data_IF_585399854944
#
_entry.id   IF_585399854944
#
_cell.length_a   1.000
_cell.length_b   1.000
_cell.length_c   1.000
_cell.angle_alpha   90.00
_cell.angle_beta   90.00
_cell.angle_gamma   90.00
#
_symmetry.space_group_name_H-M   'P 1'
#
loop_
_entity.id
_entity.type
_entity.pdbx_description
1 polymer ?
#
# COMPACT_ATOMS: atom_id res chain seq x y z
N UNK A 1 45.09 22.88 24.74
CA UNK A 1 44.99 21.63 24.48
C UNK A 1 43.87 20.81 23.91
N UNK A 2 44.03 19.72 23.36
CA UNK A 2 43.35 19.36 22.60
C UNK A 2 42.69 18.29 23.05
N UNK A 3 42.05 17.34 23.92
CA UNK A 3 41.70 15.88 24.00
C UNK A 3 40.42 15.58 22.78
N UNK A 4 41.09 15.05 21.52
CA UNK A 4 40.42 14.68 20.50
C UNK A 4 40.92 13.07 20.12
N UNK A 5 40.42 11.83 20.27
CA UNK A 5 40.15 10.82 19.84
C UNK A 5 39.85 9.79 21.00
N UNK A 6 38.42 9.59 20.75
CA UNK A 6 37.97 8.22 21.40
C UNK A 6 36.40 7.98 20.64
N UNK A 7 35.98 8.08 19.87
CA UNK A 7 35.04 7.75 18.71
C UNK A 7 35.42 7.08 17.88
N UNK A 8 36.31 6.19 17.59
CA UNK A 8 36.55 5.17 16.64
C UNK A 8 36.57 3.82 17.31
N UNK A 9 36.54 3.52 18.43
CA UNK A 9 36.51 2.20 19.09
C UNK A 9 35.12 1.45 19.11
N UNK A 10 34.06 2.61 19.25
CA UNK A 10 32.87 1.83 18.81
C UNK A 10 32.49 1.27 17.15
N UNK A 11 33.24 2.05 16.35
CA UNK A 11 32.66 1.65 14.77
C UNK A 11 33.38 0.53 14.53
N UNK A 12 35.01 0.15 15.29
CA UNK A 12 35.24 -0.68 14.77
C UNK A 12 35.26 -1.85 15.70
N UNK A 13 34.38 -1.87 16.21
CA UNK A 13 33.92 -2.84 16.97
C UNK A 13 32.94 -3.59 16.45
N UNK A 14 31.73 -2.58 15.97
CA UNK A 14 30.48 -2.86 14.50
C UNK A 14 31.25 -3.38 13.73
N UNK A 15 32.54 -3.21 13.07
CA UNK A 15 33.05 -3.64 11.92
C UNK A 15 33.06 -5.22 11.97
N UNK A 16 34.04 -5.47 13.28
CA UNK A 16 34.20 -6.87 13.78
C UNK A 16 33.01 -7.67 13.75
N UNK A 17 32.18 -6.96 14.54
CA UNK A 17 31.10 -7.94 14.65
C UNK A 17 30.11 -8.01 13.40
N UNK A 18 30.60 -7.47 12.18
CA UNK A 18 29.56 -7.99 10.73
C UNK A 18 30.61 -8.84 10.65
N UNK A 19 32.11 -9.03 10.71
CA UNK A 19 32.70 -9.51 9.62
C UNK A 19 32.73 -11.20 10.40
N UNK A 20 32.38 -10.63 11.97
CA UNK A 20 32.12 -12.25 12.30
C UNK A 20 30.68 -12.73 12.16
N UNK A 21 29.73 -11.84 11.68
CA UNK A 21 29.02 -12.75 11.54
C UNK A 21 28.85 -13.29 9.86
N UNK A 22 29.83 -12.32 9.21
CA UNK A 22 29.57 -13.12 7.54
C UNK A 22 30.69 -14.47 7.55
N UNK A 23 31.79 -14.60 8.96
CA UNK A 23 32.11 -15.92 8.67
C UNK A 23 31.41 -16.87 9.25
N UNK A 24 30.66 -17.13 10.37
CA UNK A 24 29.45 -18.05 10.39
C UNK A 24 28.45 -18.34 9.65
N UNK A 25 28.30 -17.44 9.15
CA UNK A 25 26.73 -17.65 8.05
C UNK A 25 27.22 -17.43 7.00
N UNK A 26 28.04 -18.19 5.82
CA UNK A 26 27.95 -18.49 4.79
C UNK A 26 27.02 -18.64 4.40
N UNK A 27 26.11 -17.71 3.35
CA UNK A 27 25.11 -17.66 2.52
C UNK A 27 25.34 -19.25 1.76
N UNK A 28 24.87 -20.10 2.08
CA UNK A 28 24.94 -20.73 0.61
C UNK A 28 23.94 -20.31 -0.57
N UNK A 29 24.64 -19.85 -1.60
CA UNK A 29 24.58 -19.76 -2.52
C UNK A 29 23.94 -20.74 -3.18
N UNK A 30 23.16 -21.24 -3.33
CA UNK A 30 22.58 -22.89 -4.00
C UNK A 30 23.00 -22.58 -5.75
N UNK A 31 24.43 -23.05 -5.77
CA UNK A 31 24.57 -22.63 -7.00
C UNK A 31 23.85 -24.04 -7.85
N UNK A 32 22.96 -23.58 -9.20
CA UNK A 32 22.07 -24.31 -9.53
C UNK A 32 23.43 -24.71 -10.72
N UNK A 33 22.97 -25.90 -11.70
CA UNK A 33 24.58 -26.16 -12.30
C UNK A 33 24.23 -25.19 -14.06
N UNK A 34 25.26 -24.99 -14.07
CA UNK A 34 25.44 -24.55 -15.60
C UNK A 34 25.29 -24.89 -16.49
N UNK A 35 24.28 -24.08 -17.57
CA UNK A 35 23.71 -24.11 -18.90
C UNK A 35 25.01 -23.53 -19.76
N UNK A 36 25.51 -24.49 -21.03
CA UNK A 36 26.42 -23.63 -21.63
C UNK A 36 25.62 -22.73 -22.75
N UNK A 37 27.04 -21.22 -22.50
CA UNK A 37 26.93 -20.14 -22.94
C UNK A 37 26.70 -20.62 -24.48
N UNK A 38 26.03 -19.76 -25.23
CA UNK A 38 26.43 -19.59 -26.65
C UNK A 38 27.26 -18.19 -26.89
N UNK A 39 28.61 -18.77 -27.75
CA UNK A 39 29.32 -18.20 -28.15
C UNK A 39 29.05 -16.57 -28.37
N UNK A 40 30.29 -15.54 -27.75
CA UNK A 40 30.16 -13.89 -27.73
C UNK A 40 30.61 -14.22 -29.59
N UNK A 41 29.80 -13.01 -29.86
CA UNK A 41 29.64 -12.47 -31.26
C UNK A 41 31.29 -11.22 -31.24
N UNK A 42 31.90 -11.03 -32.09
CA UNK A 42 32.83 -9.74 -31.82
C UNK A 42 32.57 -8.58 -32.44
N UNK A 43 32.74 -7.58 -32.26
CA UNK A 43 32.48 -6.08 -32.69
C UNK A 43 31.56 -5.48 -31.94
N UNK A 44 31.75 -4.86 -31.33
CA UNK A 44 31.62 -3.35 -30.99
C UNK A 44 32.37 -2.60 -30.17
N UNK A 45 32.54 -1.05 -30.74
CA UNK A 45 33.64 -0.45 -29.86
C UNK A 45 33.54 -0.01 -28.78
N UNK A 46 34.17 0.41 -27.49
CA UNK A 46 34.53 0.68 -26.09
C UNK A 46 34.03 2.45 -25.62
N UNK A 47 33.18 2.71 -25.04
CA UNK A 47 32.96 4.27 -24.72
C UNK A 47 33.68 4.84 -24.38
N UNK A 48 34.62 5.77 -24.75
CA UNK A 48 35.47 6.78 -23.84
C UNK A 48 34.84 7.67 -22.84
N UNK A 49 35.84 7.58 -22.16
CA UNK A 49 35.48 9.30 -21.05
C UNK A 49 35.87 9.96 -21.17
N UNK A 50 34.43 10.69 -21.00
CA UNK A 50 34.95 12.34 -21.92
C UNK A 50 34.55 13.46 -20.30
N UNK A 51 35.31 13.53 -19.87
CA UNK A 51 35.10 14.70 -18.25
C UNK A 51 34.42 16.01 -19.24
N UNK A 52 33.26 16.31 -19.10
CA UNK A 52 32.27 17.53 -19.05
C UNK A 52 32.64 18.54 -17.57
N UNK A 53 33.81 19.46 -18.10
CA UNK A 53 33.60 20.93 -17.54
C UNK A 53 32.70 21.51 -17.68
N UNK A 54 32.36 22.22 -16.24
CA UNK A 54 31.20 23.12 -16.01
C UNK A 54 31.72 24.71 -16.68
N UNK A 55 30.28 24.72 -17.21
CA UNK A 55 30.09 26.29 -17.66
C UNK A 55 28.97 26.19 -17.36
N UNK A 56 28.88 27.94 -16.66
CA UNK A 56 27.64 29.06 -16.58
C UNK A 56 26.23 29.09 -17.11
N UNK A 57 25.02 27.50 -16.68
CA UNK A 57 23.90 28.01 -17.49
C UNK A 57 22.94 29.55 -17.33
N UNK A 58 22.55 29.70 -18.59
CA UNK A 58 21.73 31.04 -18.38
C UNK A 58 20.82 30.65 -18.58
N UNK A 59 19.44 31.23 -17.22
CA UNK A 59 18.02 31.37 -17.08
C UNK A 59 17.36 31.63 -18.41
N UNK A 60 16.50 30.09 -18.56
CA UNK A 60 15.32 30.01 -19.98
C UNK A 60 14.14 31.17 -20.16
N UNK A 61 13.45 31.91 -20.89
CA UNK A 61 12.78 32.31 -20.79
C UNK A 61 10.93 31.60 -20.40
N UNK A 62 10.21 32.50 -19.38
CA UNK A 62 9.12 32.20 -19.42
C UNK A 62 8.05 31.50 -20.47
N UNK A 63 7.22 30.65 -20.54
CA UNK A 63 6.24 30.28 -21.34
C UNK A 63 5.22 31.23 -21.23
N UNK A 64 4.45 31.87 -22.33
CA UNK A 64 3.52 32.60 -22.56
C UNK A 64 1.99 31.60 -22.48
N UNK A 65 0.89 31.62 -21.51
CA UNK A 65 -0.49 31.26 -21.61
C UNK A 65 -0.97 31.88 -22.80
N UNK A 66 -1.36 30.49 -23.59
CA UNK A 66 -2.64 30.36 -24.72
C UNK A 66 -4.13 31.09 -23.65
N UNK A 67 -4.67 32.18 -24.27
CA UNK A 67 -5.41 32.99 -23.58
C UNK A 67 -6.62 31.97 -24.04
N UNK A 68 -7.93 31.70 -23.74
CA UNK A 68 -9.22 30.75 -23.37
C UNK A 68 -10.28 31.81 -24.36
N UNK A 69 -10.34 31.37 -25.12
CA UNK A 69 -11.40 32.34 -26.26
C UNK A 69 -13.02 31.22 -26.15
N UNK A 70 -13.69 32.64 -25.09
CA UNK A 70 -15.10 31.34 -25.18
C UNK A 70 -15.65 31.33 -26.56
N UNK A 71 -15.74 31.83 -27.46
CA UNK A 71 -16.58 32.22 -28.58
C UNK A 71 -16.84 30.72 -29.90
N UNK A 72 -16.34 29.98 -29.30
CA UNK A 72 -16.47 28.56 -30.15
C UNK A 72 -17.18 27.06 -29.67
N UNK A 73 -18.15 27.94 -28.84
CA UNK A 73 -19.19 26.10 -28.77
C UNK A 73 -20.17 26.48 -29.31
N UNK A 74 -20.38 26.68 -30.18
CA UNK A 74 -21.86 26.28 -31.38
C UNK A 74 -22.59 24.72 -31.34
N UNK A 75 -23.05 25.07 -30.13
CA UNK A 75 -24.01 23.43 -30.34
C UNK A 75 -25.30 23.73 -31.00
N UNK A 76 -26.11 23.27 -31.81
CA UNK A 76 -27.19 22.64 -32.53
C UNK A 76 -27.86 22.37 -31.53
N UNK A 77 -29.39 23.41 -31.66
CA UNK A 77 -30.49 22.22 -30.14
C UNK A 77 -30.84 21.32 -31.72
N UNK A 78 -31.80 20.75 -31.08
CA UNK A 78 -32.82 19.36 -31.68
C UNK A 78 -32.54 18.24 -32.39
N UNK A 79 -31.80 17.23 -31.85
CA UNK A 79 -32.49 16.01 -31.89
C UNK A 79 -33.27 15.20 -31.04
N UNK A 80 -34.69 15.82 -31.30
CA UNK A 80 -35.68 15.13 -30.63
C UNK A 80 -35.56 13.72 -31.41
N UNK A 81 -35.95 12.66 -31.03
CA UNK A 81 -35.98 11.35 -31.48
C UNK A 81 -37.09 10.78 -30.69
N UNK A 82 -38.75 10.24 -31.01
CA UNK A 82 -39.25 9.81 -30.47
C UNK A 82 -38.79 8.42 -30.72
N UNK A 83 -39.10 7.90 -28.88
CA UNK A 83 -38.81 6.15 -29.32
C UNK A 83 -40.00 5.31 -29.77
N UNK A 84 -39.60 4.62 -31.17
CA UNK A 84 -41.23 3.62 -31.11
C UNK A 84 -40.61 2.69 -30.12
N UNK A 85 -41.92 2.31 -28.65
CA UNK A 85 -42.07 1.66 -28.65
C UNK A 85 -42.65 0.05 -29.36
N UNK A 86 -42.39 -0.76 -29.15
CA UNK A 86 -43.04 -2.09 -29.52
C UNK A 86 -43.73 -2.88 -28.83
N UNK A 87 -45.30 -3.09 -29.34
CA UNK A 87 -46.46 -3.38 -28.55
C UNK A 87 -46.00 -4.94 -28.36
N UNK A 88 -46.80 -4.78 -26.78
CA UNK A 88 -47.00 -6.75 -26.46
C UNK A 88 -47.18 -7.59 -27.34
N UNK A 89 -47.13 -8.68 -27.55
CA UNK A 89 -47.75 -9.84 -27.64
C UNK A 89 -47.43 -10.97 -26.91
N UNK A 90 -48.10 -11.40 -26.16
CA UNK A 90 -48.08 -12.60 -25.49
C UNK A 90 -48.74 -13.80 -26.39
N UNK A 91 -48.23 -14.78 -26.41
CA UNK A 91 -48.74 -15.91 -26.68
C UNK A 91 -48.52 -17.41 -25.37
N UNK A 92 -50.03 -17.37 -25.18
CA UNK A 92 -50.55 -18.53 -23.91
C UNK A 92 -50.26 -19.47 -24.63
N UNK A 93 -49.38 -20.30 -24.70
CA UNK A 93 -49.39 -21.95 -24.37
C UNK A 93 -48.94 -22.74 -23.48
N UNK A 94 -49.82 -23.55 -23.13
CA UNK A 94 -50.30 -24.57 -22.34
C UNK A 94 -48.66 -25.75 -22.27
N UNK A 95 -47.86 -25.79 -21.32
CA UNK A 95 -46.93 -27.17 -21.01
C UNK A 95 -47.26 -26.85 -19.78
N UNK A 96 -47.98 -27.94 -18.68
CA UNK A 96 -47.33 -28.65 -17.56
C UNK A 96 -46.66 -29.80 -18.03
N UNK A 97 -45.06 -29.50 -17.14
CA UNK A 97 -45.08 -30.97 -16.74
C UNK A 97 -44.30 -30.49 -15.47
N UNK A 98 -44.30 -31.40 -14.42
CA UNK A 98 -43.62 -31.70 -13.44
C UNK A 98 -43.65 -30.58 -11.73
N UNK A 99 -44.41 -31.54 -10.77
CA UNK A 99 -44.45 -31.01 -9.23
C UNK A 99 -42.83 -30.74 -9.07
N UNK A 100 -42.05 -29.38 -9.33
CA UNK A 100 -41.05 -29.10 -8.58
C UNK A 100 -40.62 -29.60 -7.10
N UNK A 101 -40.65 -30.68 -6.36
CA UNK A 101 -40.34 -30.40 -5.56
C UNK A 101 -39.92 -29.05 -4.56
N UNK A 102 -40.51 -28.70 -3.61
CA UNK A 102 -39.74 -27.28 -3.13
C UNK A 102 -38.90 -27.89 -2.19
N UNK A 103 -37.73 -27.43 -3.34
CA UNK A 103 -36.58 -27.13 -2.26
C UNK A 103 -36.47 -26.08 -1.06
N UNK A 104 -36.24 -26.86 0.31
CA UNK A 104 -36.18 -26.38 1.12
C UNK A 104 -35.63 -24.91 1.13
N UNK A 105 -36.11 -24.25 1.55
CA UNK A 105 -35.50 -22.68 1.47
C UNK A 105 -33.78 -22.97 1.99
N UNK A 106 -32.86 -22.32 0.88
CA UNK A 106 -31.71 -22.27 1.41
C UNK A 106 -31.49 -21.56 2.65
N UNK A 107 -30.94 -21.82 3.58
CA UNK A 107 -29.94 -21.36 4.83
C UNK A 107 -29.74 -20.06 4.69
N UNK A 108 -29.21 -18.85 4.78
CA UNK A 108 -28.44 -17.41 4.05
C UNK A 108 -27.42 -18.44 4.73
N UNK A 109 -26.37 -17.86 3.10
CA UNK A 109 -24.91 -18.28 3.11
C UNK A 109 -24.28 -17.79 5.09
N UNK A 110 -23.98 -19.02 5.38
CA UNK A 110 -22.96 -18.64 6.71
C UNK A 110 -22.07 -17.20 6.58
N UNK A 111 -21.65 -16.33 7.52
CA UNK A 111 -20.98 -14.97 7.25
C UNK A 111 -19.87 -15.57 7.04
N UNK A 112 -19.34 -15.46 5.40
CA UNK A 112 -18.23 -15.48 4.91
C UNK A 112 -17.17 -15.21 5.47
N UNK A 113 -16.03 -16.17 6.31
CA UNK A 113 -14.70 -15.13 6.28
C UNK A 113 -14.51 -15.19 5.37
N UNK A 114 -13.83 -13.55 5.38
CA UNK A 114 -12.81 -13.16 4.59
C UNK A 114 -11.47 -13.92 3.97
N UNK A 115 -11.41 -14.17 3.12
CA UNK A 115 -10.06 -15.17 2.91
C UNK A 115 -8.93 -14.15 2.42
N UNK A 116 -8.24 -13.35 2.99
CA UNK A 116 -7.21 -12.52 1.57
C UNK A 116 -6.50 -13.46 1.20
N UNK A 117 -5.61 -13.23 -0.11
CA UNK A 117 -4.70 -13.53 -0.68
C UNK A 117 -3.31 -12.85 -0.95
N UNK A 118 -2.22 -13.67 -0.70
CA UNK A 118 -0.75 -13.48 -0.66
C UNK A 118 -0.56 -13.60 -1.90
N UNK A 119 -0.14 -12.26 -2.63
CA UNK A 119 0.39 -12.40 -3.91
C UNK A 119 1.86 -12.44 -4.49
N UNK A 120 2.02 -13.49 -5.44
CA UNK A 120 3.74 -13.72 -5.14
C UNK A 120 4.41 -12.17 -5.83
N UNK A 121 5.17 -12.14 -5.85
CA UNK A 121 6.52 -10.96 -6.69
C UNK A 121 7.39 -11.81 -7.87
N UNK A 122 7.20 -10.91 -8.77
CA UNK A 122 7.19 -9.68 -9.05
C UNK A 122 5.58 -9.45 -9.46
N UNK A 123 4.81 -8.70 -9.03
CA UNK A 123 3.57 -8.39 -9.80
C UNK A 123 3.91 -7.83 -10.65
N UNK A 124 2.78 -8.00 -12.11
CA UNK A 124 3.25 -6.93 -13.68
C UNK A 124 2.16 -6.00 -13.02
N UNK A 125 1.26 -5.78 -12.06
CA UNK A 125 0.30 -4.22 -11.85
C UNK A 125 -0.34 -4.38 -10.39
N UNK A 126 -0.32 -3.61 -9.78
CA UNK A 126 -0.54 -3.76 -8.54
C UNK A 126 -2.80 -3.04 -8.78
N UNK A 127 -3.30 -3.67 -8.15
CA UNK A 127 -4.82 -3.34 -7.83
C UNK A 127 -5.05 -2.95 -6.36
N UNK A 128 -6.30 -2.23 -6.34
CA UNK A 128 -6.97 -1.77 -5.17
C UNK A 128 -7.12 -3.24 -4.49
N UNK A 129 -7.38 -4.15 -5.23
CA UNK A 129 -7.54 -5.25 -3.79
C UNK A 129 -6.12 -5.77 -3.03
N UNK A 130 -5.17 -5.96 -4.44
CA UNK A 130 -3.95 -6.65 -3.77
C UNK A 130 -3.79 -5.43 -2.50
N UNK A 131 -3.51 -4.40 -2.24
CA UNK A 131 -3.59 -3.45 -1.14
C UNK A 131 -4.29 -4.05 -0.31
N UNK A 132 -5.90 -4.00 -0.72
CA UNK A 132 -6.83 -4.09 0.29
C UNK A 132 -6.27 -5.75 1.13
N UNK A 133 -5.65 -6.63 0.98
CA UNK A 133 -5.39 -7.72 1.31
C UNK A 133 -3.78 -7.54 2.07
N UNK A 134 -3.21 -6.98 1.51
CA UNK A 134 -1.69 -6.75 1.83
C UNK A 134 -2.06 -5.90 3.59
N UNK A 135 -3.19 -4.73 3.50
CA UNK A 135 -3.43 -4.16 4.89
C UNK A 135 -4.25 -5.59 5.61
N UNK A 136 -4.98 -5.84 5.03
CA UNK A 136 -5.76 -6.75 6.02
C UNK A 136 -5.02 -7.57 6.50
N UNK A 137 -4.17 -8.32 5.74
CA UNK A 137 -3.02 -9.25 6.31
C UNK A 137 -1.89 -8.44 7.84
N UNK A 138 -1.68 -7.08 7.34
CA UNK A 138 -1.16 -6.88 8.30
C UNK A 138 -1.60 -6.21 9.57
N UNK A 139 -2.79 -6.04 9.40
CA UNK A 139 -3.66 -5.51 10.15
C UNK A 139 -4.07 -6.67 11.02
N UNK A 140 -4.39 -7.65 10.79
CA UNK A 140 -5.07 -9.51 11.33
C UNK A 140 -3.83 -9.51 11.91
N UNK A 141 -2.49 -9.60 11.86
CA UNK A 141 -1.54 -10.73 12.28
C UNK A 141 -0.91 -9.29 13.13
N UNK A 142 -0.69 -8.23 13.40
CA UNK A 142 -0.39 -7.45 14.53
C UNK A 142 -1.41 -6.85 15.61
N UNK A 143 -3.05 -6.58 15.08
CA UNK A 143 -3.45 -5.96 16.15
C UNK A 143 -3.71 -7.54 17.08
N UNK A 144 -3.95 -6.89 18.67
CA UNK A 144 -4.41 -8.14 19.30
C UNK A 144 -5.85 -8.04 19.53
N UNK A 145 -6.66 -9.30 20.05
CA UNK A 145 -8.01 -10.03 19.84
C UNK A 145 -9.05 -8.96 19.43
N UNK A 146 -9.02 -7.72 20.03
CA UNK A 146 -10.25 -6.98 19.64
C UNK A 146 -10.77 -7.16 18.20
N UNK A 147 -9.75 -7.14 17.13
CA UNK A 147 -10.49 -7.28 15.68
C UNK A 147 -11.13 -8.83 15.80
N UNK A 148 -11.11 -9.85 16.58
CA UNK A 148 -11.83 -11.41 16.51
C UNK A 148 -13.07 -11.03 16.78
N UNK A 149 -12.99 -9.83 17.97
CA UNK A 149 -14.60 -9.80 18.68
C UNK A 149 -15.58 -8.70 17.25
N UNK A 150 -14.56 -7.97 16.52
CA UNK A 150 -15.34 -7.32 15.36
C UNK A 150 -14.79 -7.21 13.95
N UNK A 151 -14.94 -8.09 13.23
CA UNK A 151 -14.23 -8.53 12.19
C UNK A 151 -14.80 -7.29 10.94
N UNK A 152 -15.82 -6.80 11.37
CA UNK A 152 -16.66 -5.40 10.69
C UNK A 152 -16.16 -4.28 10.74
N UNK A 153 -14.89 -4.20 12.25
CA UNK A 153 -14.24 -3.00 12.37
C UNK A 153 -12.67 -3.05 11.60
N UNK A 154 -12.26 -4.69 11.65
CA UNK A 154 -11.04 -4.48 10.44
C UNK A 154 -11.22 -4.47 9.09
N UNK A 155 -12.53 -5.01 8.50
CA UNK A 155 -12.94 -4.52 7.11
C UNK A 155 -12.81 -3.34 6.51
N UNK A 156 -13.46 -2.18 7.81
CA UNK A 156 -13.99 -0.62 7.41
C UNK A 156 -12.56 0.13 7.81
N UNK A 157 -11.88 -0.34 8.76
CA UNK A 157 -10.66 -0.05 8.42
C UNK A 157 -9.42 -0.08 7.86
N UNK A 158 -9.20 -1.66 7.18
CA UNK A 158 -8.66 -1.99 5.88
C UNK A 158 -9.21 -1.04 4.51
N UNK A 159 -10.51 -0.72 4.69
CA UNK A 159 -11.37 -0.44 3.35
C UNK A 159 -10.58 1.37 3.44
N UNK A 160 -10.74 1.73 4.44
CA UNK A 160 -10.50 2.96 4.14
C UNK A 160 -8.80 3.46 4.63
N UNK A 161 -8.28 2.57 4.71
CA UNK A 161 -6.42 2.68 4.60
C UNK A 161 -5.79 2.47 2.64
N UNK A 162 -6.88 1.43 2.73
CA UNK A 162 -6.43 0.97 1.55
C UNK A 162 -7.09 2.05 0.43
N UNK A 163 -8.25 3.06 1.02
CA UNK A 163 -8.64 4.62 0.18
C UNK A 163 -7.45 5.27 0.06
N UNK A 164 -6.74 5.94 1.47
CA UNK A 164 -5.98 6.28 1.77
C UNK A 164 -4.74 6.29 0.62
N UNK A 165 -4.41 4.80 0.31
CA UNK A 165 -3.32 4.81 -0.64
C UNK A 165 -3.59 5.35 -1.62
N UNK A 166 -4.95 4.60 -2.26
CA UNK A 166 -4.99 5.16 -3.69
C UNK A 166 -5.41 5.98 -4.07
N UNK A 167 -6.22 7.29 -3.03
CA UNK A 167 -6.76 8.47 -3.44
C UNK A 167 -5.53 9.74 -2.73
N UNK A 168 -4.61 9.30 -1.90
CA UNK A 168 -3.74 10.44 -1.69
C UNK A 168 -2.76 10.90 -2.60
N UNK A 169 -3.49 11.99 -3.60
CA UNK A 169 -2.74 13.02 -4.11
C UNK A 169 -2.75 12.69 -5.68
N UNK A 170 -1.95 13.64 -5.71
CA UNK A 170 -2.14 14.26 -7.64
C UNK A 170 -1.60 13.05 -9.08
N UNK A 171 -0.97 12.25 -8.19
CA UNK A 171 -0.30 11.02 -9.04
C UNK A 171 -1.34 9.66 -8.36
N UNK A 172 -1.58 9.29 -7.41
CA UNK A 172 -1.98 8.23 -7.16
C UNK A 172 -0.54 7.14 -6.34
N UNK A 173 -1.06 6.58 -5.66
CA UNK A 173 -0.07 5.92 -5.53
C UNK A 173 0.40 4.69 -6.09
N UNK A 174 -0.35 4.50 -7.04
CA UNK A 174 0.31 3.47 -8.49
C UNK A 174 0.54 3.67 -9.31
N UNK A 175 1.56 2.95 -9.96
CA UNK A 175 2.42 3.39 -10.73
C UNK A 175 3.76 3.29 -10.82
N UNK A 176 4.37 3.18 -11.80
CA UNK A 176 5.98 3.54 -11.86
C UNK A 176 6.52 4.45 -10.98
N UNK A 177 5.85 6.07 -11.00
CA UNK A 177 6.42 7.13 -9.77
C UNK A 177 5.50 6.30 -8.19
N UNK A 178 4.91 5.36 -7.92
CA UNK A 178 4.33 5.40 -6.60
C UNK A 178 4.92 4.15 -6.18
N UNK A 179 3.66 3.08 -5.49
CA UNK A 179 3.90 1.78 -5.22
C UNK A 179 3.60 1.14 -6.68
N UNK A 180 4.48 -0.10 -6.51
CA UNK A 180 4.69 -0.87 -7.61
C UNK A 180 4.26 -2.58 -7.03
N UNK A 181 4.60 -2.79 -6.02
CA UNK A 181 4.29 -3.76 -5.22
C UNK A 181 3.42 -3.62 -3.28
N UNK A 182 2.72 -3.87 -3.41
CA UNK A 182 1.68 -4.65 -2.22
C UNK A 182 3.28 -4.73 -1.00
N UNK A 183 4.50 -5.14 -1.43
CA UNK A 183 5.40 -5.57 -0.33
C UNK A 183 6.07 -4.08 0.24
N UNK A 184 5.87 -2.80 -0.47
CA UNK A 184 6.06 -1.52 -0.06
C UNK A 184 5.09 -1.20 1.11
N UNK A 185 3.92 -1.93 1.36
CA UNK A 185 3.12 -1.78 2.42
C UNK A 185 3.53 -2.66 3.59
N UNK A 186 3.91 -2.03 4.87
CA UNK A 186 4.32 -2.67 5.56
C UNK A 186 4.11 -2.01 6.74
N UNK A 187 4.14 -2.83 8.16
CA UNK A 187 4.58 -2.08 9.48
C UNK A 187 5.56 -1.65 10.07
N UNK A 188 6.24 -0.64 10.74
CA UNK A 188 7.43 -0.25 10.84
C UNK A 188 7.51 0.27 12.48
N UNK A 189 8.59 0.04 13.15
CA UNK A 189 8.65 1.02 14.76
C UNK A 189 9.38 2.41 14.33
N UNK A 190 8.24 3.51 14.59
CA UNK A 190 8.88 4.14 14.26
C UNK A 190 9.33 5.30 15.78
N UNK A 191 10.23 6.57 15.73
CA UNK A 191 10.92 7.33 16.68
C UNK A 191 10.82 8.10 16.98
N UNK A 192 10.06 9.34 17.63
CA UNK A 192 10.38 10.37 18.06
C UNK A 192 10.90 10.55 19.55
N UNK A 193 12.21 11.29 19.45
CA UNK A 193 12.87 11.68 20.46
C UNK A 193 12.85 10.16 21.05
N UNK A 194 12.89 10.05 22.71
CA UNK A 194 12.92 8.93 23.12
C UNK A 194 11.57 7.95 23.37
N UNK A 195 10.95 8.40 22.35
CA UNK A 195 9.56 7.70 22.15
C UNK A 195 9.54 6.63 20.88
N UNK A 196 8.91 5.90 21.10
CA UNK A 196 8.89 4.87 19.90
C UNK A 196 7.09 4.94 19.33
N UNK A 197 6.75 4.33 18.43
CA UNK A 197 5.71 4.22 18.30
C UNK A 197 5.28 2.98 16.57
N UNK A 198 4.14 1.67 16.98
CA UNK A 198 4.37 0.69 15.83
C UNK A 198 3.61 1.91 14.65
N UNK A 199 3.68 1.78 13.35
CA UNK A 199 2.80 2.35 12.41
C UNK A 199 2.68 1.61 11.04
N UNK A 200 1.88 1.94 10.06
CA UNK A 200 1.55 1.37 8.82
C UNK A 200 2.02 2.52 8.10
N UNK A 201 3.08 2.17 7.09
CA UNK A 201 3.77 2.64 6.11
C UNK A 201 3.36 2.87 4.84
N UNK A 202 4.05 3.04 3.98
CA UNK A 202 4.77 3.26 2.49
C UNK A 202 5.52 3.40 1.91
N UNK A 203 6.36 2.45 1.86
CA UNK A 203 7.88 3.21 1.21
C UNK A 203 8.20 3.26 -0.46
N UNK A 204 7.29 4.32 -1.11
CA UNK A 204 7.36 4.60 -2.51
C UNK A 204 9.18 4.87 -3.07
N UNK A 205 9.24 4.45 -4.54
CA UNK A 205 10.18 4.60 -4.91
C UNK A 205 11.13 5.88 -4.66
N UNK A 206 10.00 7.03 -4.80
CA UNK A 206 10.09 8.49 -5.27
C UNK A 206 9.64 9.14 -4.27
N UNK A 207 9.39 8.79 -2.92
CA UNK A 207 9.10 9.56 -1.18
C UNK A 207 9.97 8.59 -0.78
N UNK A 208 9.67 10.05 0.52
CA UNK A 208 10.10 9.28 1.94
C UNK A 208 9.29 8.74 2.27
N UNK A 209 9.70 7.58 3.72
CA UNK A 209 8.58 7.03 4.21
C UNK A 209 6.67 7.69 4.56
N UNK A 210 5.73 7.35 3.78
CA UNK A 210 4.48 7.92 3.93
C UNK A 210 4.34 7.22 5.20
N UNK A 211 3.57 7.71 6.47
CA UNK A 211 2.96 6.92 7.27
C UNK A 211 1.41 7.16 7.36
N UNK A 212 0.80 6.37 7.12
CA UNK A 212 -0.66 6.30 6.87
C UNK A 212 -1.55 5.89 8.31
N UNK A 213 -1.24 5.54 9.21
CA UNK A 213 -1.65 4.93 10.56
C UNK A 213 -0.39 5.03 11.47
N UNK A 214 -0.52 5.66 12.95
CA UNK A 214 0.71 5.77 13.72
C UNK A 214 -0.55 5.45 14.63
N UNK A 215 0.47 4.42 15.34
CA UNK A 215 0.18 4.11 17.07
C UNK A 215 0.18 4.97 17.82
N UNK A 216 -0.07 5.11 19.08
CA UNK A 216 0.06 5.94 20.04
C UNK A 216 1.68 5.81 20.57
N UNK A 217 2.53 6.99 21.05
CA UNK A 217 3.97 6.85 21.71
C UNK A 217 3.88 5.98 22.67
N UNK A 218 4.64 5.09 22.76
CA UNK A 218 5.52 4.45 23.67
C UNK A 218 6.95 4.86 24.58
N UNK A 219 7.10 4.86 26.06
CA UNK A 219 8.09 5.07 26.46
C UNK A 219 8.68 3.89 27.43
N UNK A 220 9.85 3.33 26.79
CA UNK A 220 10.18 2.47 28.07
C UNK A 220 11.86 2.79 27.98
N UNK A 221 12.60 3.08 28.82
CA UNK A 221 13.95 3.10 29.24
C UNK A 221 14.89 3.08 27.96
N UNK A 222 14.81 3.83 27.04
CA UNK A 222 16.14 3.88 25.72
C UNK A 222 15.82 2.93 24.70
N UNK A 223 15.41 1.51 25.43
CA UNK A 223 15.38 0.07 24.72
C UNK A 223 14.85 0.52 23.38
N UNK A 224 15.43 -0.58 22.86
CA UNK A 224 14.71 -1.08 21.21
C UNK A 224 13.76 -2.51 21.27
N UNK A 225 12.16 -1.57 20.30
CA UNK A 225 11.62 -2.83 20.70
C UNK A 225 11.65 -3.56 19.80
N UNK A 226 12.49 -3.98 19.36
CA UNK A 226 12.89 -4.91 18.69
C UNK A 226 13.83 -6.49 19.49
N UNK A 227 14.45 -5.71 20.55
CA UNK A 227 15.01 -6.59 21.49
C UNK A 227 14.41 -6.78 22.94
N UNK A 228 13.25 -5.99 22.87
CA UNK A 228 12.51 -5.73 23.72
C UNK A 228 10.76 -5.81 23.75
N UNK A 229 10.09 -6.81 24.46
CA UNK A 229 9.18 -7.98 24.50
C UNK A 229 8.35 -7.06 24.91
N UNK A 230 8.64 -6.37 26.10
CA UNK A 230 7.03 -5.30 26.59
C UNK A 230 7.14 -4.21 25.96
N UNK A 231 8.33 -3.92 25.72
CA UNK A 231 8.66 -2.47 24.66
C UNK A 231 7.19 -2.81 23.41
N UNK A 232 7.85 -3.79 22.92
CA UNK A 232 6.96 -4.43 21.67
C UNK A 232 5.58 -4.18 21.75
N UNK A 233 5.00 -4.77 23.14
CA UNK A 233 3.93 -4.87 23.27
C UNK A 233 3.09 -3.84 23.80
N UNK A 234 3.58 -2.84 24.34
CA UNK A 234 3.33 -1.08 24.48
C UNK A 234 3.16 -0.58 23.04
N UNK A 235 4.00 -0.54 21.75
CA UNK A 235 3.88 0.13 20.76
C UNK A 235 2.58 -0.83 19.99
N UNK A 236 2.32 -2.57 19.96
CA UNK A 236 1.37 -2.99 19.77
C UNK A 236 -0.20 -2.54 20.11
N UNK A 237 0.05 -2.44 21.70
CA UNK A 237 -1.22 -1.59 22.14
C UNK A 237 -1.41 -0.21 21.67
N UNK A 238 -0.32 0.52 21.62
CA UNK A 238 -0.31 2.30 21.31
C UNK A 238 -0.84 1.55 19.97
N UNK A 239 -0.69 0.73 18.74
CA UNK A 239 -1.10 0.79 17.41
C UNK A 239 -2.44 0.21 17.61
N UNK A 240 -3.28 -0.57 18.22
CA UNK A 240 -4.39 -1.04 18.44
C UNK A 240 -4.97 -0.03 19.33
N UNK A 241 -5.06 0.97 20.62
CA UNK A 241 -5.95 2.69 19.72
C UNK A 241 -5.81 3.05 18.94
N UNK A 242 -4.73 3.54 18.29
CA UNK A 242 -4.56 3.63 17.02
C UNK A 242 -5.78 3.41 15.97
N UNK A 243 -5.62 2.07 15.33
CA UNK A 243 -6.57 1.18 15.03
C UNK A 243 -8.01 1.59 15.16
N UNK A 244 -8.28 1.73 16.70
CA UNK A 244 -9.54 2.05 17.26
C UNK A 244 -10.23 3.06 17.04
N UNK A 245 -9.33 4.42 17.33
CA UNK A 245 -9.83 5.82 16.91
C UNK A 245 -9.99 5.58 15.24
N UNK A 246 -9.01 5.64 14.70
CA UNK A 246 -9.52 5.43 13.42
C UNK A 246 -11.11 4.78 13.06
N UNK A 247 -11.39 3.85 13.47
CA UNK A 247 -12.27 3.11 13.29
C UNK A 247 -13.77 4.29 13.59
N UNK A 248 -13.89 4.35 15.16
CA UNK A 248 -14.56 5.90 15.24
C UNK A 248 -14.84 6.27 14.93
N UNK A 249 -13.70 6.87 14.04
CA UNK A 249 -13.55 8.34 13.42
C UNK A 249 -14.66 7.83 12.20
N UNK A 250 -14.20 6.89 11.25
CA UNK A 250 -14.63 6.19 10.23
C UNK A 250 -16.66 5.95 10.39
N UNK A 251 -16.71 5.72 11.51
CA UNK A 251 -18.57 5.61 12.20
C UNK A 251 -19.38 6.87 12.26
N UNK A 252 -18.23 7.96 12.87
CA UNK A 252 -19.04 9.04 12.78
C UNK A 252 -19.00 9.72 11.82
N UNK A 253 -17.76 9.70 10.66
CA UNK A 253 -17.98 10.63 9.39
C UNK A 253 -19.39 9.72 8.30
N UNK A 254 -19.59 8.58 8.68
CA UNK A 254 -20.23 8.13 7.81
C UNK A 254 -21.74 8.14 8.26
N UNK A 255 -22.41 8.58 9.74
CA UNK A 255 -23.48 9.06 10.15
C UNK A 255 -23.64 10.42 9.99
N UNK A 256 -22.74 11.57 10.15
CA UNK A 256 -23.15 12.81 9.31
C UNK A 256 -23.23 12.91 7.94
N UNK A 257 -22.72 12.06 7.10
CA UNK A 257 -22.85 11.74 5.71
C UNK A 257 -24.40 11.14 5.04
N UNK A 258 -24.36 10.25 6.27
CA UNK A 258 -26.17 9.90 6.37
C UNK A 258 -27.25 11.02 6.38
N UNK A 259 -26.93 11.83 7.86
CA UNK A 259 -27.86 12.76 7.90
C UNK A 259 -27.96 14.26 7.48
N UNK A 260 -26.65 14.27 6.34
CA UNK A 260 -26.66 15.35 5.69
C UNK A 260 -28.14 15.14 4.11
N UNK A 261 -28.48 13.44 3.79
CA UNK A 261 -29.08 12.93 2.50
C UNK A 261 -30.76 12.99 3.33
N UNK A 262 -30.91 13.46 4.26
CA UNK A 262 -32.29 12.98 5.22
C UNK A 262 -32.84 14.77 4.88
#
# INVERSE_FOLDING_TARGET
>A
MADRDDFSRPAEEALLRLANFKAHNPLCVTTVPAVPQPSPCPGLPSPSMSSATYGPQRLPPTPSFPQFQPSRMNIPPTAYAPAYAPTRQVPEVNRIPGLATQRPYSQPPAPQTYQPLVYPEPVGFITQRMVYDRIYILLRDNLTNWWTRNPAALHAVTHRLAGTITYSGPKGMFGPDGIQSPSQISLYIGREGIYRYMCLAVNSKQSAFSIILKGDLCEKDGNDPLYDEELMALCKDGFDRGVTKLYTFAVAENERKAGQKN
#
